data_IF_612020650776
#
_entry.id   IF_612020650776
#
_cell.length_a   1.000
_cell.length_b   1.000
_cell.length_c   1.000
_cell.angle_alpha   90.00
_cell.angle_beta   90.00
_cell.angle_gamma   90.00
#
_symmetry.space_group_name_H-M   'P 1'
#
loop_
_entity.id
_entity.type
_entity.pdbx_description
1 polymer ?
#
# COMPACT_ATOMS: atom_id res chain seq x y z
N UNK A 1 -12.38 4.80 14.46
CA UNK A 1 -11.98 3.66 13.58
C UNK A 1 -11.44 2.95 14.77
N UNK A 2 -12.22 1.19 14.86
CA UNK A 2 -11.85 0.15 15.92
C UNK A 2 -10.02 -0.03 15.52
N UNK A 3 -9.42 -0.81 16.47
CA UNK A 3 -8.38 -1.43 16.55
C UNK A 3 -8.12 -2.34 15.34
N UNK A 4 -9.31 -3.17 14.71
CA UNK A 4 -8.61 -4.04 13.55
C UNK A 4 -8.75 -3.08 12.25
N UNK A 5 -9.56 -2.29 12.20
CA UNK A 5 -9.80 -1.31 11.47
C UNK A 5 -8.76 -0.07 11.25
N UNK A 6 -7.94 0.10 12.27
CA UNK A 6 -6.27 0.80 12.42
C UNK A 6 -5.19 -0.13 12.06
N UNK A 7 -5.33 -1.53 12.35
CA UNK A 7 -4.02 -2.44 12.22
C UNK A 7 -4.63 -2.55 10.91
N UNK A 8 -5.42 -2.79 9.65
CA UNK A 8 -5.04 -3.31 8.67
C UNK A 8 -5.60 -2.19 8.01
N UNK A 9 -5.28 -0.96 8.18
CA UNK A 9 -5.03 0.15 7.61
C UNK A 9 -3.51 0.78 7.60
N UNK A 10 -2.79 0.28 8.45
CA UNK A 10 -1.76 0.26 8.81
C UNK A 10 -0.91 -0.73 8.09
N UNK A 11 -1.07 -2.04 7.86
CA UNK A 11 -0.87 -3.08 6.67
C UNK A 11 -0.39 -2.52 5.73
N UNK A 12 -1.72 -2.25 5.55
CA UNK A 12 -1.90 -1.54 3.49
C UNK A 12 -1.19 -0.58 3.50
N UNK A 13 -0.72 0.59 4.31
CA UNK A 13 0.53 1.66 4.75
C UNK A 13 1.68 1.52 4.45
N UNK A 14 2.13 0.21 5.02
CA UNK A 14 3.28 -0.83 5.26
C UNK A 14 3.82 -1.08 3.80
N UNK A 15 2.79 -2.08 3.64
CA UNK A 15 2.90 -2.86 2.31
C UNK A 15 3.12 -1.94 1.14
N UNK A 16 2.41 -0.82 0.99
CA UNK A 16 2.84 0.39 -0.20
C UNK A 16 4.53 0.96 0.48
N UNK A 17 4.47 1.18 1.50
CA UNK A 17 6.01 1.77 1.63
C UNK A 17 7.33 0.54 1.39
N UNK A 18 6.87 -0.46 1.97
CA UNK A 18 7.81 -1.52 1.72
C UNK A 18 8.17 -1.77 -0.14
N UNK A 19 6.40 -1.56 -0.77
CA UNK A 19 6.87 -2.00 -2.46
C UNK A 19 7.80 -1.08 -2.92
N UNK A 20 7.61 0.64 -2.13
CA UNK A 20 8.59 1.38 -3.04
C UNK A 20 10.37 1.17 -2.48
N UNK A 21 10.35 1.10 -1.59
CA UNK A 21 11.76 0.11 -1.10
C UNK A 21 12.59 -0.75 -1.62
N UNK A 22 11.50 -1.54 -1.89
CA UNK A 22 11.91 -3.01 -3.09
C UNK A 22 12.02 -2.16 -4.22
N UNK A 23 11.04 -1.85 -4.96
CA UNK A 23 11.34 -0.73 -6.23
C UNK A 23 12.85 -0.14 -6.44
N UNK A 24 12.92 0.58 -5.11
CA UNK A 24 14.75 0.80 -5.52
C UNK A 24 15.95 0.29 -5.10
N UNK A 25 16.02 -0.67 -4.31
CA UNK A 25 16.44 -1.82 -4.84
C UNK A 25 16.71 -2.99 -5.57
N UNK A 26 15.54 -3.23 -6.21
CA UNK A 26 15.11 -3.91 -7.73
C UNK A 26 16.29 -3.12 -8.89
N UNK A 27 16.01 -1.72 -9.12
CA UNK A 27 16.40 -0.92 -9.62
C UNK A 27 18.09 -0.93 -9.89
N UNK A 28 18.80 -0.64 -8.47
CA UNK A 28 19.83 -0.60 -7.85
C UNK A 28 20.45 -2.27 -8.27
N UNK A 29 20.06 -3.08 -8.73
CA UNK A 29 20.60 -4.62 -9.13
C UNK A 29 20.62 -4.60 -10.70
N UNK A 30 19.68 -4.05 -10.75
CA UNK A 30 19.71 -3.68 -12.63
C UNK A 30 18.90 -5.27 -13.49
N UNK A 31 17.44 -5.53 -12.34
CA UNK A 31 16.61 -6.03 -12.42
C UNK A 31 15.13 -5.39 -13.04
N UNK A 32 15.24 -5.07 -13.83
CA UNK A 32 14.31 -4.32 -15.14
C UNK A 32 12.68 -4.79 -15.06
N UNK A 33 13.10 -6.35 -15.34
CA UNK A 33 11.51 -7.31 -15.41
C UNK A 33 10.73 -7.12 -13.57
N UNK A 34 11.47 -7.41 -13.09
CA UNK A 34 10.88 -7.42 -11.97
C UNK A 34 10.35 -6.34 -10.86
N UNK A 35 11.61 -5.23 -11.30
CA UNK A 35 11.11 -3.57 -11.08
C UNK A 35 9.85 -3.29 -11.51
N UNK A 36 9.34 -3.71 -13.38
CA UNK A 36 8.10 -3.65 -13.68
C UNK A 36 7.22 -4.33 -12.49
N UNK A 37 7.45 -5.25 -12.30
CA UNK A 37 6.14 -5.89 -11.49
C UNK A 37 5.95 -5.40 -10.10
N UNK A 38 7.06 -4.59 -9.52
CA UNK A 38 7.00 -3.90 -8.27
C UNK A 38 6.57 -2.78 -8.62
N UNK A 39 6.55 -2.01 -9.56
CA UNK A 39 5.71 -0.74 -9.73
C UNK A 39 4.72 -1.39 -9.72
N UNK A 40 3.30 -2.04 -10.32
CA UNK A 40 2.40 -2.45 -10.40
C UNK A 40 2.05 -2.83 -9.03
N UNK A 41 2.81 -3.46 -8.07
CA UNK A 41 3.03 -3.70 -6.57
C UNK A 41 2.42 -2.32 -5.88
N UNK A 42 3.56 -1.77 -6.52
CA UNK A 42 3.34 -0.24 -5.89
C UNK A 42 1.94 0.56 -5.94
N UNK A 43 1.58 0.71 -7.17
CA UNK A 43 -0.08 1.12 -7.71
C UNK A 43 -0.85 0.59 -7.05
N UNK A 44 -0.81 -1.49 -6.97
CA UNK A 44 -2.26 -1.76 -6.54
C UNK A 44 -1.89 -1.20 -4.66
N UNK A 45 -0.91 -1.21 -3.75
CA UNK A 45 -0.81 -1.17 -2.62
C UNK A 45 -1.27 0.00 -2.22
N UNK A 46 -0.74 1.16 -3.02
CA UNK A 46 -1.01 2.90 -2.90
C UNK A 46 -2.99 2.69 -3.23
N UNK A 47 -3.12 2.13 -4.09
CA UNK A 47 -5.11 2.29 -4.21
C UNK A 47 -5.78 1.53 -3.35
N UNK A 48 -4.99 0.02 -2.79
CA UNK A 48 -5.60 -0.06 -1.49
C UNK A 48 -5.89 0.64 -0.63
N UNK A 49 -4.75 0.73 -0.16
CA UNK A 49 -4.59 1.79 1.16
C UNK A 49 -5.47 2.79 0.64
N UNK A 50 -5.75 3.61 -0.21
CA UNK A 50 -6.40 5.44 -0.40
C UNK A 50 -7.95 4.86 -0.46
N UNK A 51 -8.28 3.46 -1.25
CA UNK A 51 -9.71 2.91 -1.14
C UNK A 51 -10.10 2.46 0.43
N UNK A 52 -9.10 1.81 1.04
CA UNK A 52 -9.43 1.64 2.48
C UNK A 52 -9.73 2.71 3.23
N UNK A 53 -8.86 3.80 3.52
CA UNK A 53 -8.70 4.66 4.02
C UNK A 53 -10.27 5.22 4.25
N UNK A 54 -10.64 5.73 2.32
CA UNK A 54 -11.78 6.60 2.46
C UNK A 54 -13.40 5.54 2.55
N UNK A 55 -13.19 4.27 2.85
CA UNK A 55 -14.25 3.66 3.30
C UNK A 55 -14.37 3.66 5.02
N UNK A 56 -12.96 3.43 5.40
CA UNK A 56 -13.45 3.34 7.03
C UNK A 56 -13.62 4.68 7.38
N UNK A 57 -12.84 5.71 6.58
CA UNK A 57 -13.85 7.14 7.28
C UNK A 57 -15.04 7.16 7.75
N UNK A 58 -15.98 6.81 5.89
CA UNK A 58 -17.35 6.54 5.40
C UNK A 58 -18.10 6.22 7.08
N UNK A 59 -17.71 5.06 6.98
CA UNK A 59 -18.14 3.91 7.76
C UNK A 59 -17.85 5.03 9.70
N UNK A 60 -17.06 6.13 9.85
CA UNK A 60 -17.22 6.88 11.21
C UNK A 60 -18.47 7.74 10.76
N UNK A 61 -18.01 8.55 9.98
CA UNK A 61 -19.19 9.19 9.42
C UNK A 61 -20.68 9.12 9.62
N UNK A 62 -20.84 8.11 9.46
CA UNK A 62 -22.34 7.20 9.46
C UNK A 62 -22.84 6.73 10.58
N UNK A 63 -21.69 6.85 11.51
CA UNK A 63 -22.23 6.02 12.90
C UNK A 63 -21.72 7.16 14.14
#
# INVERSE_FOLDING_TARGET
MTKQQKTALNMAKFIQNQSLLLLEKLNELDLDAEADLCEKLHDDAEHLFRTLSSRLDELLDGN
#
